data_IF_293133438808
#
_entry.id   IF_293133438808
#
_cell.length_a   1.000
_cell.length_b   1.000
_cell.length_c   1.000
_cell.angle_alpha   90.00
_cell.angle_beta   90.00
_cell.angle_gamma   90.00
#
_symmetry.space_group_name_H-M   'P 1'
#
loop_
_entity.id
_entity.type
_entity.pdbx_description
1 polymer ?
#
# COMPACT_ATOMS: atom_id res chain seq x y z
N UNK A 1 -8.70 7.02 15.79
CA UNK A 1 -9.16 5.01 15.15
C UNK A 1 -10.36 5.08 13.72
N UNK A 2 -9.50 5.98 13.24
CA UNK A 2 -10.32 5.99 11.48
C UNK A 2 -9.37 4.97 10.55
N UNK A 3 -10.81 3.94 10.15
CA UNK A 3 -10.03 3.01 9.26
C UNK A 3 -9.69 3.41 7.65
N UNK A 4 -8.62 3.84 7.27
CA UNK A 4 -8.51 3.97 5.62
C UNK A 4 -8.26 3.29 5.05
N UNK A 5 -8.46 3.73 3.66
CA UNK A 5 -8.13 2.35 2.60
C UNK A 5 -6.87 3.23 2.10
N UNK A 6 -6.15 2.68 1.17
CA UNK A 6 -4.37 2.92 0.41
C UNK A 6 -5.30 2.44 -0.35
N UNK A 7 -4.97 3.30 -1.56
CA UNK A 7 -5.48 3.01 -3.05
C UNK A 7 -3.99 3.38 -4.09
N UNK A 8 -4.22 2.45 -5.13
CA UNK A 8 -2.95 2.82 -5.88
C UNK A 8 -2.93 4.33 -6.99
N UNK A 9 -2.26 4.99 -6.86
CA UNK A 9 -2.13 6.20 -7.51
C UNK A 9 -1.91 5.77 -9.26
N UNK A 10 -1.49 4.94 -9.44
CA UNK A 10 -0.77 4.25 -11.03
C UNK A 10 -2.11 2.98 -11.37
N UNK A 11 -1.80 2.64 -12.29
CA UNK A 11 -2.25 1.00 -12.82
C UNK A 11 -0.74 0.75 -12.83
N UNK A 12 -0.23 -0.64 -12.39
CA UNK A 12 0.90 -1.13 -12.35
C UNK A 12 0.88 -2.49 -12.11
N UNK A 13 1.62 -3.28 -11.68
CA UNK A 13 1.89 -4.54 -11.05
C UNK A 13 2.74 -4.33 -9.73
N UNK A 14 1.92 -5.36 -8.31
CA UNK A 14 2.86 -5.06 -7.20
C UNK A 14 3.74 -5.71 -7.58
N UNK A 15 5.10 -5.01 -6.75
CA UNK A 15 6.75 -5.62 -6.73
C UNK A 15 6.80 -6.09 -5.92
N UNK A 16 6.49 -5.42 -4.57
CA UNK A 16 7.75 -5.77 -3.43
C UNK A 16 6.05 -5.37 -2.02
N UNK A 17 6.40 -6.24 -1.55
CA UNK A 17 5.49 -5.53 0.07
C UNK A 17 6.19 -5.54 0.90
N UNK A 18 6.37 -4.44 1.97
CA UNK A 18 7.17 -4.26 2.83
C UNK A 18 6.65 -4.47 3.92
N UNK A 19 5.38 -4.68 4.37
CA UNK A 19 4.40 -4.58 5.35
C UNK A 19 3.37 -5.57 5.32
N UNK A 20 3.17 -5.97 6.83
CA UNK A 20 2.28 -7.06 7.13
C UNK A 20 0.51 -6.76 8.19
N UNK A 21 0.00 -7.88 7.88
CA UNK A 21 -1.23 -6.97 8.87
C UNK A 21 -0.87 -7.06 10.23
N UNK A 22 -0.95 -5.78 10.93
CA UNK A 22 -0.86 -6.12 12.24
C UNK A 22 0.43 -4.84 12.33
N UNK A 23 0.79 -5.02 11.17
CA UNK A 23 2.82 -3.70 11.30
C UNK A 23 2.32 -2.70 12.12
N UNK A 24 2.66 -1.78 12.31
CA UNK A 24 2.94 -0.31 12.95
C UNK A 24 3.54 0.20 11.42
N UNK A 25 3.34 1.34 10.82
CA UNK A 25 3.83 2.49 9.85
C UNK A 25 3.83 3.56 10.50
N UNK A 26 4.80 4.37 10.17
CA UNK A 26 4.96 5.80 10.21
C UNK A 26 4.11 6.76 8.81
N UNK A 27 3.89 7.57 9.33
CA UNK A 27 3.83 8.83 8.07
C UNK A 27 5.15 8.68 7.15
N UNK A 28 4.83 8.91 5.92
CA UNK A 28 5.82 8.69 4.50
C UNK A 28 6.75 7.31 4.71
N UNK A 29 6.29 6.33 5.26
CA UNK A 29 6.94 4.73 5.32
C UNK A 29 6.19 4.19 4.01
N UNK A 30 7.32 3.72 3.48
CA UNK A 30 7.35 2.85 2.05
C UNK A 30 6.42 1.78 2.30
N UNK A 31 4.92 0.98 2.06
CA UNK A 31 4.15 0.19 2.10
C UNK A 31 4.80 -0.82 1.14
N UNK A 32 4.30 -0.59 0.22
CA UNK A 32 4.44 -1.19 -1.23
C UNK A 32 5.51 -1.19 -2.64
N UNK A 33 5.94 -1.20 -3.12
CA UNK A 33 6.88 -0.84 -4.09
C UNK A 33 5.70 -1.74 -5.32
N UNK A 34 5.41 -0.77 -6.02
CA UNK A 34 4.85 -1.15 -7.65
C UNK A 34 5.84 -0.79 -8.61
N UNK A 35 5.17 -1.36 -9.19
CA UNK A 35 6.18 -1.35 -11.34
C UNK A 35 5.28 -1.11 -12.33
N UNK A 36 5.76 0.16 -12.78
CA UNK A 36 4.49 0.73 -13.78
C UNK A 36 5.33 1.04 -15.32
N UNK A 37 5.34 1.04 -16.38
CA UNK A 37 5.90 0.94 -17.12
C UNK A 37 7.45 0.65 -17.10
N UNK A 38 7.99 -0.18 -16.64
CA UNK A 38 9.08 -0.26 -15.92
C UNK A 38 10.08 0.83 -14.97
N UNK A 39 8.87 1.68 -14.32
CA UNK A 39 9.00 2.43 -13.09
C UNK A 39 9.01 2.09 -11.86
N UNK A 40 9.34 2.19 -10.61
CA UNK A 40 9.11 2.12 -9.28
C UNK A 40 8.68 2.80 -8.52
N UNK A 41 7.32 2.77 -8.20
CA UNK A 41 6.31 3.81 -7.75
C UNK A 41 6.45 3.36 -5.97
N UNK A 42 6.98 3.52 -5.31
CA UNK A 42 7.00 3.24 -3.65
C UNK A 42 5.51 4.35 -3.13
N UNK A 43 4.73 3.30 -2.97
CA UNK A 43 3.49 3.57 -2.20
C UNK A 43 3.48 3.66 -0.62
N UNK A 44 3.52 5.27 -0.46
CA UNK A 44 3.90 5.48 1.36
C UNK A 44 2.37 5.30 2.28
N UNK A 45 2.94 6.00 3.40
CA UNK A 45 1.48 5.97 4.30
C UNK A 45 1.04 7.26 4.35
N UNK A 46 0.09 7.74 4.16
CA UNK A 46 -0.40 9.32 4.26
C UNK A 46 -0.04 9.28 5.95
N UNK A 47 -0.30 8.67 6.46
CA UNK A 47 0.58 8.56 7.80
C UNK A 47 0.64 7.57 9.03
N UNK A 48 1.43 8.49 10.29
CA UNK A 48 0.90 6.91 10.89
C UNK A 48 0.15 6.15 11.92
N UNK A 49 0.06 5.24 11.11
CA UNK A 49 -0.83 3.73 11.87
C UNK A 49 -0.56 2.66 12.05
N UNK A 50 -1.91 1.54 11.85
CA UNK A 50 -1.23 -0.10 11.71
C UNK A 50 -2.10 -0.06 10.69
N UNK A 51 -1.38 -1.30 9.93
CA UNK A 51 -2.13 -2.26 8.86
C UNK A 51 -3.09 -2.99 9.61
N UNK A 52 -4.13 -2.99 8.93
CA UNK A 52 -5.00 -3.92 9.02
C UNK A 52 -5.25 -5.34 8.22
N UNK A 53 -5.02 -5.28 7.32
CA UNK A 53 -5.36 -6.23 5.71
C UNK A 53 -4.68 -5.49 4.84
N UNK A 54 -4.14 -6.69 3.89
CA UNK A 54 -3.51 -6.50 2.61
C UNK A 54 -4.59 -6.95 1.88
N UNK A 55 -4.37 -6.18 0.63
CA UNK A 55 -5.79 -6.99 -0.26
C UNK A 55 -5.15 -7.47 -1.47
N UNK A 56 -3.83 -7.50 -1.51
CA UNK A 56 -2.89 -7.33 -3.16
C UNK A 56 -1.98 -8.35 -2.45
N UNK A 57 -1.06 -9.36 -3.37
CA UNK A 57 0.30 -9.69 -3.04
C UNK A 57 1.01 -9.43 -4.29
N UNK A 58 2.17 -10.10 -3.95
CA UNK A 58 3.36 -9.53 -4.76
C UNK A 58 2.85 -10.70 -5.70
N UNK A 59 3.18 -9.23 -7.17
CA UNK A 59 2.90 -10.28 -8.73
C UNK A 59 1.53 -9.66 -8.98
N UNK A 60 0.60 -9.08 -8.20
CA UNK A 60 -0.72 -8.76 -8.48
C UNK A 60 -1.12 -7.39 -9.33
N UNK A 61 -1.56 -7.66 -10.92
CA UNK A 61 -2.00 -6.56 -11.33
C UNK A 61 -3.20 -5.50 -10.18
N UNK A 62 -2.78 -3.86 -9.91
CA UNK A 62 -3.71 -3.34 -9.91
C UNK A 62 -4.08 -2.24 -10.93
N UNK A 63 -5.18 -1.60 -10.82
CA UNK A 63 -5.77 -0.50 -11.28
C UNK A 63 -5.49 0.55 -10.59
N UNK A 64 -5.29 1.75 -11.56
CA UNK A 64 -5.41 3.57 -10.64
C UNK A 64 -6.87 3.42 -9.66
N UNK A 65 -6.85 3.71 -8.84
CA UNK A 65 -7.75 4.23 -7.68
C UNK A 65 -8.27 2.64 -6.80
N UNK A 66 -7.42 1.29 -7.47
CA UNK A 66 -8.38 0.02 -6.61
C UNK A 66 -7.60 0.35 -5.40
N UNK A 67 -7.92 0.08 -4.31
CA UNK A 67 -7.93 -0.33 -2.77
C UNK A 67 -6.42 -1.52 -3.13
N UNK A 68 -5.17 -1.65 -2.30
CA UNK A 68 -4.38 -2.45 -1.98
C UNK A 68 -3.97 -2.73 -0.71
N UNK A 69 -4.22 -1.90 0.41
CA UNK A 69 -4.16 -2.44 1.74
C UNK A 69 -5.15 -1.12 2.77
N UNK A 70 -5.74 -1.61 3.70
CA UNK A 70 -6.40 -1.63 4.69
C UNK A 70 -5.21 -1.01 5.87
N UNK A 71 -5.60 0.13 6.35
CA UNK A 71 -4.63 1.12 7.38
C UNK A 71 -5.80 1.63 8.53
N UNK A 72 -5.42 1.24 9.90
CA UNK A 72 -6.31 2.14 10.66
C UNK A 72 -5.27 3.36 11.37
N UNK A 73 -5.82 4.48 11.27
CA UNK A 73 -5.06 5.50 11.47
C UNK A 73 -5.68 6.04 12.87
N UNK A 74 -5.02 6.57 14.05
CA UNK A 74 -5.43 6.97 15.11
C UNK A 74 -5.83 8.72 14.65
#
# INVERSE_FOLDING_TARGET
MSTISVKSDVAGTVWQIHVREGDIVEEDQTLIIMESMKMEIPLMAAQAGRIISVLVAEGDVVKDGQDVLLMECD
#
